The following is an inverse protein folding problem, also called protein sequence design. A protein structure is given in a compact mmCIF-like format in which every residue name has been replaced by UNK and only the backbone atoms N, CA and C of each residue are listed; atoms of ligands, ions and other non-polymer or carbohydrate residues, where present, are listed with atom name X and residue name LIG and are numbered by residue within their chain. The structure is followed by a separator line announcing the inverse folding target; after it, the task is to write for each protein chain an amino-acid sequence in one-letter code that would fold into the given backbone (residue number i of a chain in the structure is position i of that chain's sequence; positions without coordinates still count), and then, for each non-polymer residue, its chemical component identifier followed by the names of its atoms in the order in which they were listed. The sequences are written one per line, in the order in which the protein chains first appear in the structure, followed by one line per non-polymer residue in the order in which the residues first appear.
data_IF_581654633520
#
_entry.id   IF_581654633520
#
_cell.length_a   1.000
_cell.length_b   1.000
_cell.length_c   1.000
_cell.angle_alpha   90.00
_cell.angle_beta   90.00
_cell.angle_gamma   90.00
#
_symmetry.space_group_name_H-M   'P 1'
#
loop_
_entity.id
_entity.type
_entity.pdbx_description
1 polymer ?
#
# COMPACT_ATOMS: atom_id res chain seq x y z
N UNK A 1 15.31 -4.38 -11.99
CA UNK A 1 15.01 -2.81 -12.38
C UNK A 1 13.46 -2.93 -12.56
N UNK A 2 12.51 -1.89 -12.08
CA UNK A 2 10.93 -1.90 -12.36
C UNK A 2 11.29 -0.57 -13.59
N UNK A 3 10.54 -0.84 -14.45
CA UNK A 3 10.70 0.19 -15.53
C UNK A 3 9.96 1.36 -15.49
N UNK A 4 8.88 0.62 -14.66
CA UNK A 4 7.64 1.97 -14.63
C UNK A 4 7.51 2.45 -13.54
N UNK A 5 8.37 2.30 -12.07
CA UNK A 5 8.34 3.23 -10.90
C UNK A 5 9.66 4.21 -11.26
N UNK A 6 8.97 5.06 -10.91
CA UNK A 6 9.66 6.50 -10.80
C UNK A 6 10.36 6.91 -9.71
N UNK A 7 11.38 6.15 -9.01
CA UNK A 7 12.25 5.87 -7.82
C UNK A 7 12.61 4.32 -8.43
N UNK A 8 14.07 4.40 -7.44
CA UNK A 8 14.57 3.01 -7.15
C UNK A 8 13.96 2.71 -5.89
N UNK A 9 14.08 1.22 -6.07
CA UNK A 9 12.98 0.00 -5.44
C UNK A 9 14.22 -1.02 -4.96
N UNK A 10 14.18 -1.34 -3.86
CA UNK A 10 15.20 -2.63 -3.24
C UNK A 10 15.06 -2.36 -2.03
N UNK A 11 15.58 -3.59 -1.53
CA UNK A 11 16.51 -4.05 -0.33
C UNK A 11 17.24 -3.52 0.36
N UNK A 12 17.48 -2.66 -0.26
CA UNK A 12 19.12 -1.38 0.27
C UNK A 12 18.10 -0.31 0.78
N UNK A 13 16.77 -0.08 0.39
CA UNK A 13 16.06 1.13 1.33
C UNK A 13 15.40 0.66 2.58
N UNK A 14 14.84 -0.35 2.51
CA UNK A 14 14.29 -0.79 3.62
C UNK A 14 14.26 -0.28 5.20
N UNK A 15 15.67 0.23 5.36
CA UNK A 15 16.01 1.02 6.21
C UNK A 15 16.09 2.09 6.73
N UNK A 16 15.52 2.66 5.68
CA UNK A 16 15.39 4.47 5.43
C UNK A 16 14.38 4.99 6.45
N UNK A 17 14.56 6.41 7.01
CA UNK A 17 14.14 7.12 7.33
C UNK A 17 13.63 8.65 7.05
N UNK A 18 12.14 8.49 6.55
CA UNK A 18 11.86 10.15 6.36
C UNK A 18 11.70 10.79 7.68
N UNK A 19 12.25 11.82 7.83
CA UNK A 19 11.91 13.11 8.93
C UNK A 19 11.26 13.67 8.61
N UNK A 20 10.44 14.69 9.55
CA UNK A 20 8.99 15.58 8.94
C UNK A 20 9.67 16.91 8.41
N UNK A 21 10.75 17.13 8.08
CA UNK A 21 11.23 18.37 7.10
C UNK A 21 11.68 17.92 5.92
N UNK A 22 11.96 16.62 5.52
CA UNK A 22 12.00 15.76 4.19
C UNK A 22 10.84 15.10 3.80
N UNK A 23 9.35 14.89 4.60
CA UNK A 23 8.45 14.39 4.57
C UNK A 23 7.26 15.53 3.69
N UNK A 24 6.59 14.74 2.42
CA UNK A 24 6.09 15.36 1.80
C UNK A 24 4.57 15.13 1.75
N UNK A 25 4.08 14.08 3.06
CA UNK A 25 2.72 13.41 2.98
C UNK A 25 2.76 12.29 3.90
N UNK A 26 2.03 12.15 5.11
CA UNK A 26 1.70 11.10 5.90
C UNK A 26 0.63 10.66 5.34
N UNK A 27 0.84 9.49 5.30
CA UNK A 27 -0.73 8.48 5.22
C UNK A 27 -0.85 7.70 6.72
N UNK A 28 -1.54 7.93 6.94
CA UNK A 28 -2.28 7.10 8.17
C UNK A 28 -1.40 7.14 9.43
N UNK A 29 -1.01 8.61 10.00
CA UNK A 29 -0.19 8.71 10.72
C UNK A 29 -0.73 8.54 12.13
N UNK A 30 -0.22 8.65 13.25
CA UNK A 30 -0.61 8.56 15.05
C UNK A 30 -1.87 9.24 15.06
N UNK A 31 -2.39 10.59 14.60
CA UNK A 31 -3.52 11.05 14.84
C UNK A 31 -3.84 10.92 13.88
N UNK A 32 -4.49 10.22 13.10
CA UNK A 32 -5.30 9.35 11.65
C UNK A 32 -5.80 8.42 12.44
N UNK A 33 -7.15 8.46 12.68
CA UNK A 33 -7.44 7.57 13.19
C UNK A 33 -8.06 6.76 12.25
N UNK A 34 -8.53 7.00 11.07
CA UNK A 34 -9.11 5.91 9.80
C UNK A 34 -7.81 5.46 8.92
N UNK A 35 -6.99 4.53 8.75
CA UNK A 35 -6.20 3.65 8.71
C UNK A 35 -6.09 1.88 8.65
N UNK A 36 -5.88 1.55 7.52
CA UNK A 36 -5.87 0.01 7.29
C UNK A 36 -5.22 -0.04 6.48
N UNK A 37 -4.42 -1.39 6.70
CA UNK A 37 -4.13 -2.60 5.65
C UNK A 37 -4.89 -3.63 5.17
N UNK A 38 -5.59 -4.36 4.35
CA UNK A 38 -5.91 -5.83 4.59
C UNK A 38 -5.93 -6.39 3.18
N UNK A 39 -5.77 -7.55 3.52
CA UNK A 39 -5.36 -8.70 2.35
C UNK A 39 -6.61 -9.39 2.31
N UNK A 40 -6.93 -9.94 1.30
CA UNK A 40 -8.52 -10.34 1.29
C UNK A 40 -8.68 -11.87 -0.29
N UNK A 41 -8.34 -12.69 0.33
CA UNK A 41 -8.85 -13.84 -0.65
C UNK A 41 -10.32 -13.79 -1.31
N UNK A 42 -9.84 -13.73 -2.55
CA UNK A 42 -11.11 -13.60 -3.33
C UNK A 42 -11.57 -14.80 -4.89
N UNK A 43 -12.53 -14.93 -5.25
CA UNK A 43 -12.33 -16.05 -5.94
C UNK A 43 -12.10 -15.22 -7.30
N UNK A 44 -11.45 -16.18 -8.44
CA UNK A 44 -11.29 -15.66 -9.64
C UNK A 44 -12.01 -14.54 -10.27
N UNK A 45 -13.57 -15.05 -9.99
CA UNK A 45 -14.19 -14.08 -11.51
C UNK A 45 -14.34 -12.55 -10.69
N UNK A 46 -13.95 -12.43 -9.04
CA UNK A 46 -14.44 -11.44 -8.41
C UNK A 46 -13.23 -10.63 -8.93
N UNK A 47 -11.87 -10.52 -9.15
CA UNK A 47 -10.72 -10.21 -9.19
C UNK A 47 -10.20 -9.87 -10.71
N UNK A 48 -9.92 -8.73 -11.15
CA UNK A 48 -9.33 -8.25 -12.40
C UNK A 48 -7.55 -7.69 -11.96
N UNK A 49 -7.15 -8.88 -12.43
CA UNK A 49 -5.76 -8.94 -12.44
C UNK A 49 -4.79 -7.85 -12.79
N UNK A 50 -4.50 -7.17 -12.02
CA UNK A 50 -3.46 -5.96 -12.38
C UNK A 50 -4.28 -4.89 -12.25
N UNK A 51 -5.34 -4.96 -11.91
CA UNK A 51 -6.39 -3.48 -12.08
C UNK A 51 -5.68 -3.05 -10.69
N UNK A 52 -5.83 -1.96 -10.62
CA UNK A 52 -4.97 -0.34 -9.42
C UNK A 52 -5.92 1.09 -9.76
N UNK A 53 -6.80 0.90 -8.34
CA UNK A 53 -7.33 1.45 -8.28
C UNK A 53 -7.74 2.76 -7.14
N UNK A 54 -7.52 4.45 -7.38
CA UNK A 54 -7.16 5.46 -6.40
C UNK A 54 -8.84 5.30 -6.06
N UNK A 55 -9.05 5.48 -4.83
CA UNK A 55 -10.57 5.94 -4.26
C UNK A 55 -10.39 7.75 -3.24
N UNK A 56 -9.89 8.12 -3.86
CA UNK A 56 -9.78 10.01 -3.12
C UNK A 56 -8.62 10.64 -4.24
N UNK A 57 -8.71 11.42 -3.29
CA UNK A 57 -7.04 12.31 -3.96
C UNK A 57 -5.72 11.42 -4.29
N UNK A 58 -5.07 11.65 -5.90
CA UNK A 58 -4.20 11.35 -6.29
C UNK A 58 -2.88 12.47 -5.16
N UNK A 59 -1.90 11.89 -4.71
CA UNK A 59 -0.84 12.52 -4.22
C UNK A 59 0.16 13.69 -4.77
N UNK A 60 -0.27 13.93 -6.25
CA UNK A 60 -0.24 15.60 -6.74
C UNK A 60 -1.53 16.35 -5.86
N UNK A 61 -2.49 15.92 -5.79
CA UNK A 61 -3.21 16.95 -5.24
C UNK A 61 -3.66 16.94 -4.07
N UNK A 62 -2.69 16.18 -2.96
CA UNK A 62 -2.47 16.48 -1.73
C UNK A 62 -1.51 17.82 -1.02
N UNK A 63 -2.01 18.70 -0.35
CA UNK A 63 -1.01 19.61 0.23
C UNK A 63 0.13 19.23 0.99
N UNK A 64 1.52 19.58 0.63
CA UNK A 64 2.66 19.25 0.99
C UNK A 64 2.26 19.27 2.64
N UNK A 65 3.42 18.41 3.55
CA UNK A 65 3.16 18.59 5.18
C UNK A 65 1.61 18.03 5.58
N UNK A 66 0.82 17.07 4.86
CA UNK A 66 -0.37 16.98 5.59
C UNK A 66 -0.61 15.58 6.09
N UNK A 67 -1.42 15.38 6.97
CA UNK A 67 -1.46 13.61 7.21
C UNK A 67 -2.76 13.68 7.25
N UNK A 68 -3.18 12.29 6.31
CA UNK A 68 -4.34 11.70 5.61
C UNK A 68 -4.29 10.75 5.61
N UNK A 69 -6.07 10.34 5.96
CA UNK A 69 -6.70 9.22 5.98
C UNK A 69 -5.97 7.76 4.81
N UNK A 70 -5.62 6.65 5.26
CA UNK A 70 -5.03 5.70 4.10
C UNK A 70 -5.50 4.24 3.88
N UNK A 71 -5.58 3.58 3.42
CA UNK A 71 -6.17 2.53 2.96
C UNK A 71 -5.74 1.25 2.04
N UNK A 72 -5.30 0.29 2.45
CA UNK A 72 -4.54 -0.60 1.08
C UNK A 72 -5.70 -1.28 1.23
N UNK A 73 -6.46 -2.14 0.00
CA UNK A 73 -6.76 -3.16 0.06
C UNK A 73 -5.99 -3.84 -1.15
N UNK A 74 -5.90 -5.37 -0.94
CA UNK A 74 -5.13 -5.86 -1.98
C UNK A 74 -6.22 -7.66 -1.76
N UNK A 75 -6.87 -7.54 -3.27
CA UNK A 75 -7.31 -8.41 -3.27
C UNK A 75 -6.75 -9.73 -3.74
N UNK A 76 -6.68 -10.40 -3.85
CA UNK A 76 -6.14 -11.66 -4.70
C UNK A 76 -6.78 -12.92 -5.07
N UNK A 77 -6.04 -13.49 -6.15
CA UNK A 77 -7.08 -15.14 -6.26
C UNK A 77 -6.04 -16.06 -6.92
N UNK A 78 -5.93 -16.91 -6.81
CA UNK A 78 -5.22 -18.31 -7.41
C UNK A 78 -5.42 -19.42 -6.60
N UNK A 79 -5.45 -20.85 -7.41
CA UNK A 79 -5.74 -22.33 -7.04
C UNK A 79 -5.36 -22.58 -5.84
N UNK A 80 -4.31 -22.09 -5.45
CA UNK A 80 -3.83 -21.99 -3.70
C UNK A 80 -3.24 -21.14 -3.12
N UNK A 81 -4.22 -20.03 -3.01
CA UNK A 81 -4.77 -19.56 -2.36
C UNK A 81 -5.71 -19.79 -1.24
N UNK A 82 -5.70 -19.54 -0.11
CA UNK A 82 -6.53 -19.93 1.37
C UNK A 82 -6.56 -18.57 1.56
N UNK A 83 -7.80 -18.64 2.77
CA UNK A 83 -8.11 -17.17 3.72
C UNK A 83 -7.45 -17.27 4.62
N UNK A 84 -6.58 -18.46 5.08
CA UNK A 84 -5.56 -17.94 6.37
C UNK A 84 -4.75 -17.87 6.07
N UNK A 85 -3.91 -17.88 4.29
CA UNK A 85 -2.72 -16.95 4.12
C UNK A 85 -3.14 -15.39 3.74
N UNK A 86 -4.39 -14.84 4.08
CA UNK A 86 -4.71 -13.34 3.94
C UNK A 86 -3.78 -12.78 5.02
N UNK A 87 -3.34 -13.03 6.46
CA UNK A 87 -2.77 -12.52 7.02
C UNK A 87 -0.99 -12.71 6.68
N UNK A 88 -0.88 -13.61 6.15
CA UNK A 88 0.91 -13.68 5.86
C UNK A 88 1.13 -12.76 4.55
N UNK A 89 -0.31 -12.88 3.89
CA UNK A 89 0.26 -11.74 2.40
C UNK A 89 0.04 -10.52 3.00
N UNK A 90 -0.95 -9.82 4.20
CA UNK A 90 -1.33 -8.38 4.71
C UNK A 90 0.21 -8.02 5.47
N UNK A 91 1.38 -8.72 5.94
CA UNK A 91 2.16 -8.47 6.50
C UNK A 91 2.90 -8.54 5.69
N UNK A 92 2.95 -8.59 4.59
CA UNK A 92 4.42 -8.36 3.53
C UNK A 92 4.19 -6.94 3.02
N UNK A 93 2.81 -6.61 3.04
CA UNK A 93 2.48 -5.31 2.65
C UNK A 93 3.80 -3.77 3.10
N UNK A 94 3.72 -4.21 4.42
CA UNK A 94 4.97 -3.51 5.23
C UNK A 94 6.53 -3.43 4.22
N UNK A 95 7.09 -5.35 4.13
CA UNK A 95 8.23 -5.19 3.34
C UNK A 95 7.95 -4.32 1.80
N UNK A 96 6.96 -4.47 1.27
CA UNK A 96 6.66 -3.68 0.33
C UNK A 96 6.36 -2.60 -0.10
N UNK A 97 6.09 -1.58 1.05
CA UNK A 97 6.08 0.27 1.00
C UNK A 97 7.14 0.60 1.66
#
# INVERSE_FOLDING_TARGET
MFQDIPVDVGIAYEGERIRRAEMYVEFGGPDIKFKFELARVRRPEEVKDGEIIIVGPDIKDIPEGSSVPFGILVEVAGSQLEEELEGIIERRIHEFT
#
